data_IF_341328569939
#
_entry.id   IF_341328569939
#
_cell.length_a   1.000
_cell.length_b   1.000
_cell.length_c   1.000
_cell.angle_alpha   90.00
_cell.angle_beta   90.00
_cell.angle_gamma   90.00
#
_symmetry.space_group_name_H-M   'P 1'
#
loop_
_entity.id
_entity.type
_entity.pdbx_description
1 polymer ?
#
# COMPACT_ATOMS: atom_id res chain seq x y z
N UNK A 1 -9.93 16.70 18.24
CA UNK A 1 -8.55 18.07 18.33
C UNK A 1 -8.13 17.25 16.81
N UNK A 2 -8.21 17.83 16.00
CA UNK A 2 -7.41 17.40 14.81
C UNK A 2 -5.79 16.90 15.22
N UNK A 3 -5.34 15.92 15.42
CA UNK A 3 -3.97 15.69 15.34
C UNK A 3 -3.33 16.16 13.75
N UNK A 4 -2.29 17.32 13.91
CA UNK A 4 -1.33 17.89 13.21
C UNK A 4 -0.23 16.56 12.85
N UNK A 5 -0.02 16.43 11.27
CA UNK A 5 0.83 15.23 10.72
C UNK A 5 1.72 15.93 11.45
N UNK A 6 3.49 15.59 11.66
CA UNK A 6 4.67 16.13 11.30
C UNK A 6 4.96 14.76 11.27
N UNK A 7 6.44 14.81 10.16
CA UNK A 7 7.15 14.24 9.51
C UNK A 7 8.44 15.03 9.80
N UNK A 8 9.46 13.79 9.80
CA UNK A 8 11.02 14.78 10.41
C UNK A 8 11.94 13.57 9.33
N UNK A 9 12.21 13.85 8.16
CA UNK A 9 13.30 13.40 7.77
C UNK A 9 14.84 13.50 8.49
N UNK A 10 15.23 11.82 8.91
CA UNK A 10 16.30 11.69 9.77
C UNK A 10 17.60 11.34 8.98
N UNK A 11 17.56 10.59 7.73
CA UNK A 11 18.64 10.08 6.69
C UNK A 11 18.33 10.30 5.22
N UNK A 12 19.23 10.90 4.34
CA UNK A 12 18.41 10.39 3.05
C UNK A 12 20.09 9.20 2.84
N UNK A 13 19.86 8.30 1.56
CA UNK A 13 20.89 7.94 0.82
C UNK A 13 20.45 7.54 -0.35
N UNK A 14 21.16 8.84 -1.67
CA UNK A 14 20.30 9.14 -3.15
C UNK A 14 19.07 9.31 -2.81
N UNK A 15 18.12 8.68 -3.66
CA UNK A 15 16.24 9.05 -3.70
C UNK A 15 15.84 8.58 -2.35
N UNK A 16 16.48 7.24 -1.88
CA UNK A 16 15.64 6.94 -0.33
C UNK A 16 16.73 7.76 0.70
N UNK A 17 15.13 8.04 1.53
CA UNK A 17 15.03 8.53 2.89
C UNK A 17 14.39 7.79 4.36
N UNK A 18 14.98 7.93 5.49
CA UNK A 18 14.53 7.37 6.30
C UNK A 18 13.85 8.75 6.77
N UNK A 19 12.55 8.45 8.22
CA UNK A 19 12.35 9.53 8.70
C UNK A 19 11.33 8.84 9.95
N UNK A 20 10.53 10.04 10.89
CA UNK A 20 9.77 9.89 11.87
C UNK A 20 8.20 10.24 11.66
N UNK A 21 7.49 10.04 11.71
CA UNK A 21 6.11 10.25 11.07
C UNK A 21 5.58 10.16 12.79
N UNK A 22 4.79 11.27 12.77
CA UNK A 22 3.80 11.51 13.85
C UNK A 22 2.45 11.69 13.85
N UNK A 23 1.23 11.23 13.88
CA UNK A 23 -0.10 11.23 14.03
C UNK A 23 -0.96 11.23 15.28
N UNK A 24 -0.70 12.26 15.71
CA UNK A 24 -1.76 12.61 16.81
C UNK A 24 -0.91 11.55 18.35
N UNK A 25 -1.30 10.85 18.68
CA UNK A 25 -0.33 9.86 19.86
C UNK A 25 0.32 8.47 18.94
N UNK A 26 0.17 8.01 17.24
CA UNK A 26 0.86 6.90 16.73
C UNK A 26 1.81 7.57 15.91
N UNK A 27 2.68 6.67 16.18
CA UNK A 27 4.03 7.08 15.32
C UNK A 27 4.84 5.70 14.72
N UNK A 28 5.39 6.23 13.33
CA UNK A 28 6.12 5.33 12.79
C UNK A 28 7.19 5.69 12.12
N UNK A 29 8.41 4.71 11.71
CA UNK A 29 9.56 5.39 10.87
C UNK A 29 9.19 4.45 9.55
N UNK A 30 9.84 5.84 8.76
CA UNK A 30 9.76 5.58 7.30
C UNK A 30 11.13 5.27 6.68
N UNK A 31 11.36 4.72 5.84
CA UNK A 31 10.16 4.20 4.93
C UNK A 31 9.90 3.13 5.73
N UNK A 32 7.98 3.01 5.45
CA UNK A 32 7.06 2.02 6.23
C UNK A 32 6.08 1.12 4.92
N UNK A 33 6.11 -0.38 5.37
CA UNK A 33 5.16 -0.96 4.30
C UNK A 33 3.57 -0.59 5.13
N UNK A 34 2.19 -0.57 4.58
CA UNK A 34 1.37 -0.80 4.49
C UNK A 34 0.88 -2.02 4.52
N UNK A 35 -0.19 -2.82 5.24
CA UNK A 35 -0.41 -4.22 4.92
C UNK A 35 -2.12 -3.63 4.22
N UNK A 36 -2.18 -4.70 2.87
CA UNK A 36 -3.94 -4.47 2.69
C UNK A 36 -4.65 -5.01 3.25
N UNK A 37 -6.17 -4.85 3.18
CA UNK A 37 -7.25 -5.90 3.97
C UNK A 37 -6.83 -7.04 3.10
N UNK A 38 -6.29 -7.78 2.34
CA UNK A 38 -5.88 -9.36 2.10
C UNK A 38 -5.13 -9.77 3.48
N UNK A 39 -4.33 -9.22 3.98
CA UNK A 39 -3.31 -9.60 4.57
C UNK A 39 -3.90 -9.58 5.95
N UNK A 40 -5.00 -8.20 6.36
CA UNK A 40 -5.44 -8.27 7.54
C UNK A 40 -7.10 -9.43 7.95
N UNK A 41 -7.63 -9.95 6.93
CA UNK A 41 -8.59 -10.91 6.60
C UNK A 41 -7.34 -11.95 6.76
N UNK A 42 -5.96 -12.75 6.94
CA UNK A 42 -5.57 -13.51 6.80
C UNK A 42 -5.07 -13.64 8.47
N UNK A 43 -4.42 -12.83 8.76
CA UNK A 43 -3.67 -12.47 10.16
C UNK A 43 -4.41 -11.49 11.05
N UNK A 44 -4.24 -11.59 12.41
CA UNK A 44 -4.97 -11.06 13.28
C UNK A 44 -4.19 -9.33 13.33
N UNK A 45 -4.82 -8.31 14.04
CA UNK A 45 -3.90 -7.23 14.34
C UNK A 45 -3.08 -6.97 15.25
N UNK A 46 -3.32 -8.20 16.49
CA UNK A 46 -2.24 -8.57 17.11
C UNK A 46 -0.86 -9.30 16.65
N UNK A 47 -1.36 -10.33 15.59
CA UNK A 47 -0.39 -11.24 14.84
C UNK A 47 0.74 -10.16 13.47
N UNK A 48 -0.59 -9.08 13.44
CA UNK A 48 0.52 -7.88 12.86
C UNK A 48 1.18 -7.07 13.50
N UNK A 49 0.97 -6.90 14.48
CA UNK A 49 1.97 -5.94 15.54
C UNK A 49 2.89 -6.80 15.95
N UNK A 50 2.85 -7.78 16.00
CA UNK A 50 3.93 -9.14 16.60
C UNK A 50 4.68 -9.21 15.73
N UNK A 51 4.50 -9.63 14.27
CA UNK A 51 5.42 -8.81 13.19
C UNK A 51 6.05 -7.97 12.76
N UNK A 52 6.07 -6.62 13.36
CA UNK A 52 6.27 -5.39 13.55
C UNK A 52 5.71 -4.32 11.94
N UNK A 53 4.05 -4.73 12.14
CA UNK A 53 3.67 -4.42 10.83
C UNK A 53 2.97 -2.69 11.71
N UNK A 54 3.87 -1.18 11.15
CA UNK A 54 3.24 -0.40 11.64
C UNK A 54 2.06 0.48 11.16
N UNK A 55 1.42 0.11 9.99
CA UNK A 55 0.24 0.72 9.29
C UNK A 55 -0.26 -0.61 8.68
N UNK A 56 -2.16 -0.32 8.41
CA UNK A 56 -2.81 -0.89 7.62
C UNK A 56 -3.62 0.32 6.80
N UNK A 57 -4.50 -0.40 5.27
CA UNK A 57 -5.48 0.04 4.63
C UNK A 57 -6.68 -0.17 4.98
N UNK A 58 -7.08 0.76 5.10
CA UNK A 58 -8.75 0.49 5.10
C UNK A 58 -9.35 1.37 3.88
N UNK A 59 -10.52 0.75 3.26
CA UNK A 59 -10.82 0.86 2.20
C UNK A 59 -12.39 2.06 2.76
N UNK A 60 -12.59 3.38 2.61
CA UNK A 60 -13.62 4.39 2.58
C UNK A 60 -14.90 3.37 2.00
N UNK A 61 -14.75 3.14 0.64
CA UNK A 61 -15.66 2.57 -0.15
C UNK A 61 -16.11 1.57 0.37
N UNK A 62 -15.64 0.21 0.66
CA UNK A 62 -16.25 -0.83 1.11
C UNK A 62 -16.97 -0.82 2.95
N UNK A 63 -16.71 0.70 3.02
CA UNK A 63 -17.38 0.75 5.00
C UNK A 63 -18.41 0.80 4.54
N UNK A 64 -18.12 2.53 3.67
CA UNK A 64 -19.73 2.91 2.74
C UNK A 64 -20.73 1.69 2.25
N UNK A 65 -20.51 0.75 1.80
CA UNK A 65 -20.78 0.53 1.04
C UNK A 65 -21.80 -0.79 2.29
N UNK A 66 -21.72 -1.69 3.09
CA UNK A 66 -21.35 -2.40 4.08
C UNK A 66 -22.25 -1.46 4.94
N UNK A 67 -21.88 -0.57 5.28
CA UNK A 67 -22.83 0.70 5.77
C UNK A 67 -24.39 1.32 5.14
N UNK A 68 -24.18 1.01 3.83
CA UNK A 68 -25.31 1.34 3.30
C UNK A 68 -26.22 2.64 3.04
N UNK A 69 -24.59 3.59 3.35
CA UNK A 69 -24.61 5.06 3.10
C UNK A 69 -24.45 5.39 4.40
N UNK A 70 -25.07 4.58 5.45
CA UNK A 70 -25.66 5.15 6.57
C UNK A 70 -24.57 4.72 7.98
N UNK A 71 -24.10 5.61 8.62
CA UNK A 71 -23.11 5.33 9.43
C UNK A 71 -23.22 4.26 10.64
N UNK A 72 -24.45 4.93 11.53
CA UNK A 72 -24.58 3.93 12.18
C UNK A 72 -25.36 2.57 12.04
N UNK A 73 -24.83 2.27 10.78
CA UNK A 73 -24.84 0.65 10.44
C UNK A 73 -23.27 0.37 10.75
N UNK A 74 -22.64 1.20 10.76
CA UNK A 74 -20.89 0.33 11.46
C UNK A 74 -21.00 -0.59 12.46
N UNK A 75 -21.69 0.29 13.14
CA UNK A 75 -21.55 -0.45 14.89
C UNK A 75 -20.01 -0.14 15.57
N UNK A 76 -19.80 0.75 15.24
CA UNK A 76 -18.55 1.27 15.70
C UNK A 76 -18.42 2.54 15.51
N UNK A 77 -17.34 3.41 16.06
CA UNK A 77 -17.04 4.92 15.68
C UNK A 77 -15.44 4.85 15.56
N UNK A 78 -15.02 4.18 15.87
CA UNK A 78 -13.43 4.25 15.43
C UNK A 78 -12.81 2.81 14.64
N UNK A 79 -12.16 2.90 13.95
CA UNK A 79 -11.70 1.81 13.21
C UNK A 79 -10.56 1.60 14.04
N UNK A 80 -10.05 1.98 14.58
CA UNK A 80 -8.75 1.37 15.64
C UNK A 80 -9.12 1.00 16.55
N UNK A 81 -10.34 1.11 16.98
CA UNK A 81 -11.09 0.18 18.35
C UNK A 81 -11.73 -0.86 17.79
N UNK A 82 -11.82 -0.99 16.59
CA UNK A 82 -13.57 -1.47 15.91
C UNK A 82 -11.85 -2.75 15.13
N UNK A 83 -10.71 -2.86 14.91
CA UNK A 83 -10.06 -3.52 14.54
C UNK A 83 -8.78 -4.03 15.92
N UNK A 84 -9.18 -3.24 17.08
CA UNK A 84 -8.07 -3.34 17.84
C UNK A 84 -6.01 -3.01 17.67
N UNK A 85 -6.10 -2.06 16.43
CA UNK A 85 -5.23 -1.74 15.68
C UNK A 85 -4.39 -0.56 16.56
N UNK A 86 -3.36 -0.50 16.67
CA UNK A 86 -2.03 0.20 17.60
C UNK A 86 -1.59 1.25 16.94
N UNK A 87 -1.53 1.00 15.68
CA UNK A 87 -0.79 1.54 14.58
C UNK A 87 -0.99 2.37 13.84
N UNK A 88 -0.29 3.14 12.36
CA UNK A 88 -1.18 3.81 11.50
C UNK A 88 -2.47 3.25 10.93
N UNK A 89 -3.30 3.42 10.36
CA UNK A 89 -4.23 3.80 9.41
C UNK A 89 -4.44 4.72 7.98
N UNK A 90 -4.01 3.98 6.95
CA UNK A 90 -4.43 4.94 5.75
C UNK A 90 -5.81 4.25 5.11
N UNK A 91 -6.52 5.48 5.15
CA UNK A 91 -7.57 6.02 4.41
C UNK A 91 -7.51 5.32 2.71
N UNK A 92 -8.12 4.61 2.22
CA UNK A 92 -7.98 4.48 0.74
C UNK A 92 -9.65 5.02 0.04
N UNK A 93 -9.42 6.18 -0.59
CA UNK A 93 -10.91 6.88 -1.25
C UNK A 93 -11.46 5.39 -1.63
N UNK A 94 -10.94 4.78 -2.43
CA UNK A 94 -12.07 3.43 -3.17
C UNK A 94 -11.97 4.28 -4.49
N UNK A 95 -11.63 4.97 -4.69
CA UNK A 95 -12.20 5.50 -6.48
C UNK A 95 -11.50 4.47 -7.18
N UNK A 96 -10.53 3.78 -7.15
CA UNK A 96 -10.28 2.78 -7.96
C UNK A 96 -10.72 1.85 -8.95
N UNK A 97 -12.01 1.11 -7.28
CA UNK A 97 -12.35 0.31 -7.10
C UNK A 97 -13.86 0.65 -7.95
N UNK A 98 -14.54 1.64 -7.46
CA UNK A 98 -16.02 2.04 -7.97
C UNK A 98 -15.32 3.20 -9.48
N UNK A 99 -14.18 3.01 -9.93
CA UNK A 99 -14.28 3.00 -11.20
C UNK A 99 -14.19 1.94 -12.51
N UNK A 100 -13.54 0.91 -11.44
CA UNK A 100 -13.89 -0.56 -12.47
C UNK A 100 -14.93 -1.15 -12.18
N UNK A 101 -15.77 -1.06 -11.56
CA UNK A 101 -17.13 -1.12 -11.32
C UNK A 101 -18.17 -0.43 -12.49
N UNK A 102 -18.07 0.87 -12.66
CA UNK A 102 -18.60 1.97 -13.33
C UNK A 102 -17.99 1.50 -14.87
N UNK A 103 -19.82 1.61 -15.33
CA UNK A 103 -19.49 1.91 -16.85
C UNK A 103 -18.65 3.01 -17.73
N UNK A 104 -18.44 3.14 -18.74
CA UNK A 104 -18.14 4.67 -19.30
C UNK A 104 -19.50 5.91 -18.84
N UNK A 105 -20.65 5.37 -19.22
CA UNK A 105 -21.55 6.28 -18.51
C UNK A 105 -21.14 6.90 -17.51
N UNK A 106 -20.97 6.08 -16.47
CA UNK A 106 -21.07 6.28 -15.25
C UNK A 106 -19.68 7.13 -14.62
N UNK A 107 -18.95 7.99 -15.42
CA UNK A 107 -17.73 8.38 -14.55
C UNK A 107 -18.10 9.96 -15.40
N UNK A 108 -18.32 10.18 -14.13
CA UNK A 108 -19.01 11.79 -14.46
C UNK A 108 -18.07 12.90 -13.58
N UNK A 109 -17.93 13.77 -13.92
CA UNK A 109 -17.59 15.64 -13.36
C UNK A 109 -17.78 15.45 -11.99
N UNK A 110 -18.39 14.77 -11.54
CA UNK A 110 -19.01 15.22 -9.81
C UNK A 110 -18.58 13.43 -9.07
N UNK A 111 -18.11 12.98 -9.72
CA UNK A 111 -17.43 11.49 -9.25
C UNK A 111 -18.05 10.36 -10.05
N UNK A 112 -18.66 8.97 -9.47
CA UNK A 112 -18.25 7.85 -10.23
C UNK A 112 -19.56 7.07 -9.90
N UNK A 113 -20.45 6.99 -11.13
CA UNK A 113 -22.00 5.76 -10.89
C UNK A 113 -21.81 4.99 -11.26
N UNK A 114 -21.79 3.49 -10.62
CA UNK A 114 -22.06 2.50 -10.92
C UNK A 114 -23.09 1.20 -10.45
N UNK A 115 -22.59 0.03 -10.65
CA UNK A 115 -23.74 -0.61 -9.92
C UNK A 115 -23.14 -1.45 -9.07
N UNK A 116 -23.33 -1.35 -7.70
CA UNK A 116 -23.34 -1.97 -6.83
C UNK A 116 -22.94 -3.89 -6.55
N UNK A 117 -21.98 -4.67 -7.02
CA UNK A 117 -21.73 -5.58 -7.19
C UNK A 117 -22.65 -6.69 -6.58
N UNK A 118 -23.11 -6.40 -5.01
CA UNK A 118 -23.59 -7.35 -4.14
C UNK A 118 -24.91 -7.64 -4.37
N UNK A 119 -25.27 -5.96 -4.57
CA UNK A 119 -26.88 -5.55 -4.48
C UNK A 119 -27.58 -5.30 -6.05
N UNK A 120 -26.57 -5.04 -7.10
CA UNK A 120 -27.12 -4.48 -8.67
C UNK A 120 -27.56 -2.85 -8.32
N UNK A 121 -27.24 -2.45 -7.10
CA UNK A 121 -28.22 -1.12 -6.83
C UNK A 121 -27.12 0.23 -7.39
N UNK A 122 -27.83 0.76 -8.34
CA UNK A 122 -26.84 2.14 -8.78
C UNK A 122 -26.63 3.32 -8.06
N UNK A 123 -25.47 3.35 -7.59
CA UNK A 123 -24.61 4.08 -6.55
C UNK A 123 -23.89 5.00 -7.28
N UNK A 124 -24.11 5.97 -6.67
CA UNK A 124 -23.38 7.07 -7.06
C UNK A 124 -22.26 7.30 -5.68
N UNK A 125 -20.69 7.82 -6.10
CA UNK A 125 -19.43 7.74 -5.25
C UNK A 125 -18.80 9.03 -5.54
N UNK A 126 -18.72 9.89 -4.61
CA UNK A 126 -18.01 11.38 -5.04
C UNK A 126 -16.65 11.30 -4.17
N UNK A 127 -15.94 12.68 -4.90
CA UNK A 127 -14.97 12.93 -3.36
C UNK A 127 -14.88 13.41 -2.43
N UNK A 128 -15.90 14.14 -1.92
CA UNK A 128 -16.48 14.18 -1.11
C UNK A 128 -17.22 12.89 0.68
N UNK A 129 -17.68 12.51 -0.33
CA UNK A 129 -18.57 11.19 -0.01
C UNK A 129 -16.73 10.33 0.77
N UNK A 130 -16.26 10.24 -0.14
CA UNK A 130 -15.05 9.34 0.15
C UNK A 130 -14.22 9.66 1.38
N UNK A 131 -14.05 11.31 1.34
CA UNK A 131 -13.50 12.08 2.26
C UNK A 131 -14.11 11.88 3.27
N UNK A 132 -15.51 12.21 3.29
CA UNK A 132 -15.96 12.04 4.75
C UNK A 132 -16.12 10.33 5.28
N UNK A 133 -16.19 9.71 4.64
CA UNK A 133 -16.28 8.16 4.94
C UNK A 133 -14.71 7.67 5.68
N UNK A 134 -13.83 8.35 4.93
CA UNK A 134 -12.43 8.08 5.53
C UNK A 134 -12.25 9.02 7.22
N UNK A 135 -12.70 9.81 6.98
CA UNK A 135 -12.79 10.71 8.74
C UNK A 135 -13.36 10.00 9.67
N UNK A 136 -14.76 9.81 9.21
CA UNK A 136 -16.04 9.43 9.83
C UNK A 136 -15.21 7.91 10.39
N UNK A 137 -14.17 7.03 9.85
CA UNK A 137 -13.58 5.42 10.28
C UNK A 137 -12.79 5.73 10.57
N UNK A 138 -11.89 7.39 11.25
CA UNK A 138 -11.02 7.25 12.32
C UNK A 138 -9.76 7.32 11.54
N UNK A 139 -9.43 7.52 10.08
CA UNK A 139 -8.35 6.96 9.15
C UNK A 139 -7.09 8.46 9.51
N UNK A 140 -6.04 8.00 9.74
CA UNK A 140 -4.99 8.77 9.96
C UNK A 140 -4.25 9.82 8.79
N UNK A 141 -4.16 8.44 7.52
CA UNK A 141 -3.68 9.34 6.82
C UNK A 141 -4.96 9.24 5.45
N UNK A 142 -5.21 9.71 4.73
CA UNK A 142 -6.25 9.95 3.75
C UNK A 142 -5.75 10.39 2.21
N UNK A 143 -5.96 9.44 1.88
CA UNK A 143 -5.85 9.28 -0.16
C UNK A 143 -6.89 10.10 -0.63
N UNK A 144 -6.00 11.29 -1.14
CA UNK A 144 -7.55 11.57 -2.27
C UNK A 144 -8.12 11.13 -3.04
N UNK A 145 -9.26 11.43 -3.56
CA UNK A 145 -10.12 10.70 -4.85
C UNK A 145 -9.36 11.04 -6.07
N UNK A 146 -9.00 10.13 -6.92
CA UNK A 146 -8.21 10.12 -8.39
C UNK A 146 -8.97 9.49 -9.38
N UNK A 147 -9.24 9.99 -10.59
CA UNK A 147 -9.47 9.28 -11.45
C UNK A 147 -8.29 8.17 -12.02
N UNK A 148 -8.94 6.82 -12.46
CA UNK A 148 -8.01 5.85 -12.63
C UNK A 148 -7.94 5.58 -14.25
N UNK A 149 -6.88 5.33 -14.66
CA UNK A 149 -6.73 4.96 -16.02
C UNK A 149 -5.29 4.21 -16.14
N UNK A 150 -5.35 3.05 -16.55
CA UNK A 150 -4.03 2.19 -17.00
C UNK A 150 -2.93 2.71 -17.06
N UNK A 151 -1.74 2.55 -16.60
CA UNK A 151 -0.22 2.98 -17.13
C UNK A 151 -0.14 3.35 -18.64
N UNK A 152 -0.65 2.26 -19.13
CA UNK A 152 -0.34 2.41 -20.45
C UNK A 152 -1.24 2.64 -21.23
N UNK A 153 -2.18 3.61 -20.93
CA UNK A 153 -3.50 3.85 -21.69
C UNK A 153 -3.09 5.41 -22.92
N UNK A 154 -3.94 5.57 -23.45
CA UNK A 154 -3.92 6.65 -24.35
C UNK A 154 -3.52 7.99 -23.96
N UNK A 155 -2.79 8.41 -24.95
CA UNK A 155 -2.40 10.20 -24.02
C UNK A 155 -3.54 11.27 -23.34
N UNK A 156 -4.37 10.97 -24.32
CA UNK A 156 -5.83 11.79 -24.11
C UNK A 156 -6.19 11.92 -22.87
N UNK A 157 -6.70 10.37 -22.62
CA UNK A 157 -7.01 9.65 -21.49
C UNK A 157 -6.58 10.31 -19.91
N UNK A 158 -4.87 9.68 -20.53
CA UNK A 158 -4.21 10.13 -19.14
C UNK A 158 -4.25 11.81 -18.43
N UNK A 159 -4.30 12.63 -19.83
CA UNK A 159 -4.36 14.37 -19.98
C UNK A 159 -5.72 14.45 -18.95
N UNK A 160 -7.02 13.44 -19.19
CA UNK A 160 -8.27 13.96 -19.14
C UNK A 160 -8.05 13.60 -17.61
N UNK A 161 -7.55 12.50 -17.26
CA UNK A 161 -7.49 11.62 -15.92
C UNK A 161 -6.75 12.54 -14.77
N UNK A 162 -5.47 13.21 -15.56
CA UNK A 162 -4.63 14.70 -14.53
C UNK A 162 -5.61 15.33 -14.37
N UNK A 163 -6.26 15.98 -15.17
CA UNK A 163 -7.05 17.41 -15.29
C UNK A 163 -8.25 16.88 -14.08
N UNK A 164 -9.11 15.57 -14.65
CA UNK A 164 -9.94 15.56 -13.90
C UNK A 164 -9.69 15.30 -12.33
N UNK A 165 -8.97 14.70 -11.80
CA UNK A 165 -8.22 14.54 -10.47
C UNK A 165 -7.70 15.64 -9.55
N UNK A 166 -7.38 16.51 -10.67
CA UNK A 166 -6.96 17.84 -10.00
C UNK A 166 -8.38 18.75 -9.97
N UNK A 167 -9.02 19.02 -11.11
CA UNK A 167 -10.78 19.09 -10.36
C UNK A 167 -11.08 18.70 -9.11
N UNK A 168 -11.30 17.43 -8.95
CA UNK A 168 -11.67 16.85 -7.86
C UNK A 168 -10.48 17.50 -6.46
N UNK A 169 -9.65 17.17 -6.19
CA UNK A 169 -8.28 17.96 -5.40
C UNK A 169 -8.84 18.99 -4.76
N UNK A 170 -9.18 20.20 -6.21
CA UNK A 170 -9.95 21.39 -5.53
C UNK A 170 -11.39 21.85 -5.35
N UNK A 171 -11.97 20.61 -5.20
CA UNK A 171 -13.49 20.33 -4.27
C UNK A 171 -13.12 20.20 -2.85
N UNK A 172 -11.95 20.08 -2.65
CA UNK A 172 -11.72 19.59 -1.09
C UNK A 172 -11.13 20.53 -0.11
N UNK A 173 -11.96 20.92 0.47
CA UNK A 173 -11.10 22.48 1.14
C UNK A 173 -10.37 22.08 2.29
N UNK A 174 -10.51 20.68 2.82
CA UNK A 174 -10.00 20.58 4.11
C UNK A 174 -8.99 19.18 4.08
N UNK A 175 -7.40 19.49 3.57
CA UNK A 175 -6.91 18.48 2.98
C UNK A 175 -6.01 17.96 4.55
N UNK A 176 -6.19 17.93 5.58
CA UNK A 176 -5.90 17.61 6.50
C UNK A 176 -5.76 16.23 6.22
N UNK A 177 -4.30 15.87 6.60
CA UNK A 177 -3.18 14.74 6.73
C UNK A 177 -4.10 13.83 5.71
N UNK A 178 -4.24 14.30 4.47
CA UNK A 178 -4.82 14.29 3.03
C UNK A 178 -2.91 13.89 2.02
N UNK A 179 -2.94 12.97 1.67
CA UNK A 179 -1.46 12.86 0.31
C UNK A 179 -2.85 13.56 -1.03
N UNK A 180 -2.46 13.95 -1.48
CA UNK A 180 -2.47 14.34 -2.70
C UNK A 180 -2.29 12.94 -3.77
N UNK A 181 -3.31 13.03 -4.83
CA UNK A 181 -3.30 11.95 -5.68
C UNK A 181 -2.36 12.36 -6.98
N UNK A 182 -0.81 12.12 -7.69
CA UNK A 182 -0.23 12.34 -8.41
C UNK A 182 -0.56 11.01 -10.28
N UNK A 183 -1.18 11.27 -10.94
CA UNK A 183 -1.52 10.49 -11.92
C UNK A 183 -1.04 11.01 -12.92
N UNK A 184 -1.13 9.82 -14.20
CA UNK A 184 -0.67 10.27 -15.76
C UNK A 184 0.09 8.85 -16.26
N UNK A 185 0.18 7.62 -15.85
CA UNK A 185 0.74 7.06 -16.31
C UNK A 185 2.42 6.77 -16.38
N UNK A 186 2.60 6.36 -17.86
CA UNK A 186 4.35 6.43 -17.69
C UNK A 186 4.69 8.21 -18.60
N UNK A 187 3.86 8.92 -18.99
CA UNK A 187 3.97 9.95 -19.73
C UNK A 187 5.03 11.29 -18.48
N UNK A 188 5.91 11.48 -18.75
CA UNK A 188 6.26 12.90 -17.40
C UNK A 188 5.77 13.86 -17.90
N UNK A 189 5.43 14.36 -18.91
CA UNK A 189 4.47 15.77 -18.78
C UNK A 189 3.22 15.67 -17.79
N UNK A 190 2.64 14.67 -18.50
CA UNK A 190 0.98 14.61 -17.33
C UNK A 190 1.59 13.96 -15.88
N UNK A 191 2.75 13.86 -15.72
CA UNK A 191 3.18 13.49 -14.08
C UNK A 191 3.29 15.03 -13.76
N UNK A 192 3.73 15.92 -14.67
CA UNK A 192 4.51 17.55 -13.81
C UNK A 192 3.41 18.00 -13.80
N UNK A 193 1.97 17.97 -15.29
CA UNK A 193 0.91 18.68 -14.67
C UNK A 193 0.63 18.41 -13.26
N UNK A 194 0.30 17.03 -12.92
CA UNK A 194 -0.50 16.25 -12.02
C UNK A 194 0.05 16.68 -10.56
N UNK A 195 1.66 16.93 -10.41
CA UNK A 195 2.08 17.26 -9.17
C UNK A 195 2.00 18.55 -9.40
N UNK A 196 2.19 20.07 -10.68
CA UNK A 196 1.59 21.07 -10.06
C UNK A 196 0.27 21.10 -9.45
N UNK A 197 -0.47 20.46 -9.73
CA UNK A 197 -1.62 20.82 -9.26
C UNK A 197 -2.10 20.53 -7.77
N UNK A 198 -1.38 19.40 -7.84
CA UNK A 198 -1.48 18.97 -6.15
C UNK A 198 -0.40 19.63 -5.00
N UNK A 199 0.83 20.42 -5.74
CA UNK A 199 0.89 21.06 -4.90
C UNK A 199 0.03 22.20 -4.09
N UNK A 200 -0.62 23.02 -5.30
CA UNK A 200 -1.39 24.07 -4.93
C UNK A 200 -1.96 23.66 -3.93
N UNK A 201 -2.46 22.82 -3.35
CA UNK A 201 -3.90 22.28 -2.47
C UNK A 201 -2.84 22.06 -1.09
N UNK A 202 -1.66 22.27 -0.74
CA UNK A 202 -0.86 22.79 0.51
C UNK A 202 -0.82 21.01 1.04
N UNK A 203 -1.04 19.48 0.52
CA UNK A 203 -1.65 18.51 0.88
C UNK A 203 -0.01 18.21 1.81
N UNK A 204 -0.58 16.99 3.17
CA UNK A 204 0.39 16.47 3.90
C UNK A 204 1.65 15.93 2.98
N UNK A 205 1.15 15.36 1.87
CA UNK A 205 1.80 14.06 0.40
C UNK A 205 1.26 14.12 -0.52
N UNK A 206 2.19 13.17 -0.90
CA UNK A 206 1.49 13.13 -2.57
C UNK A 206 1.76 10.99 -2.33
N UNK A 207 0.30 10.97 -2.92
CA UNK A 207 0.18 9.64 -3.68
C UNK A 207 0.47 9.40 -5.01
N UNK A 208 1.66 8.44 -5.13
CA UNK A 208 1.30 8.10 -6.56
C UNK A 208 1.06 6.83 -7.12
N UNK A 209 -0.50 7.65 -8.01
CA UNK A 209 -1.50 6.59 -8.39
C UNK A 209 -1.13 5.82 -9.85
N UNK A 210 -1.47 4.49 -10.15
CA UNK A 210 -1.84 4.21 -11.58
C UNK A 210 0.01 3.85 -11.76
N UNK A 211 0.51 3.43 -10.67
CA UNK A 211 2.30 2.14 -10.90
C UNK A 211 1.76 1.23 -9.94
N UNK A 212 0.75 0.22 -10.46
CA UNK A 212 0.88 -0.69 -9.97
C UNK A 212 1.34 -1.82 -10.06
N UNK A 213 1.06 -3.10 -9.68
CA UNK A 213 1.71 -4.23 -9.72
C UNK A 213 2.10 -5.07 -11.18
N UNK A 214 1.54 -4.37 -11.87
CA UNK A 214 1.43 -4.87 -13.50
C UNK A 214 2.66 -3.45 -14.68
N UNK A 215 3.01 -2.65 -13.69
CA UNK A 215 4.59 -1.89 -14.23
C UNK A 215 5.34 -2.57 -14.43
N UNK A 216 6.02 -2.82 -15.32
CA UNK A 216 7.24 -3.33 -15.06
C UNK A 216 8.61 -2.54 -14.19
N UNK A 217 9.46 -3.21 -13.56
CA UNK A 217 10.23 -3.18 -12.81
C UNK A 217 11.21 -1.67 -12.70
N UNK A 218 10.98 -1.69 -14.14
CA UNK A 218 12.69 -0.53 -15.08
C UNK A 218 11.79 0.37 -14.98
N UNK A 219 10.04 0.18 -15.72
CA UNK A 219 9.72 1.40 -15.73
C UNK A 219 8.90 2.07 -14.23
N UNK A 220 8.66 1.58 -13.49
CA UNK A 220 8.36 1.83 -11.77
C UNK A 220 9.07 2.65 -11.41
N UNK A 221 10.82 2.23 -11.06
CA UNK A 221 11.64 3.08 -11.01
C UNK A 221 11.77 4.17 -11.65
N UNK A 222 12.09 4.36 -13.21
CA UNK A 222 12.35 5.47 -13.66
C UNK A 222 11.45 6.31 -13.34
N UNK A 223 10.20 5.98 -13.41
CA UNK A 223 8.95 6.46 -13.25
C UNK A 223 8.56 7.31 -11.94
N UNK A 224 9.25 6.63 -10.69
CA UNK A 224 9.22 7.08 -8.96
C UNK A 224 10.34 8.31 -9.06
N UNK A 225 11.53 7.68 -10.00
CA UNK A 225 12.49 8.99 -9.32
C UNK A 225 12.57 10.18 -10.40
N UNK A 226 11.69 9.92 -11.63
CA UNK A 226 11.15 11.30 -12.10
C UNK A 226 10.19 12.16 -11.45
N UNK A 227 9.35 11.64 -10.69
CA UNK A 227 8.35 11.98 -9.93
C UNK A 227 8.72 12.87 -8.60
N UNK A 228 9.57 12.00 -7.73
CA UNK A 228 10.12 12.05 -6.38
C UNK A 228 11.32 13.38 -6.79
N UNK A 229 12.09 13.63 -7.90
CA UNK A 229 12.68 14.64 -8.49
C UNK A 229 11.87 16.16 -8.01
N UNK A 230 10.77 15.63 -8.37
CA UNK A 230 9.52 16.89 -8.73
C UNK A 230 8.73 17.37 -7.61
N UNK A 231 9.24 16.51 -6.26
CA UNK A 231 7.88 16.36 -5.14
C UNK A 231 9.05 17.64 -4.22
N UNK A 232 8.14 18.27 -3.17
CA UNK A 232 8.98 18.73 -1.69
C UNK A 232 9.72 17.49 -1.15
N UNK A 233 10.60 18.19 -0.11
CA UNK A 233 11.20 16.97 0.67
C UNK A 233 10.41 17.41 1.35
N UNK A 234 9.56 18.46 1.90
CA UNK A 234 8.92 18.17 3.28
C UNK A 234 7.90 17.48 3.42
N UNK A 235 7.32 17.34 2.38
CA UNK A 235 6.10 16.37 1.94
C UNK A 235 6.16 14.48 1.45
N UNK A 236 5.33 13.87 2.75
CA UNK A 236 5.31 12.11 2.39
C UNK A 236 5.37 11.81 1.01
N UNK A 237 5.90 10.76 0.77
CA UNK A 237 5.59 9.99 -0.38
C UNK A 237 5.05 8.48 -0.35
N UNK A 238 4.01 8.30 -0.89
CA UNK A 238 3.12 7.34 -0.86
C UNK A 238 2.80 6.45 -1.88
N UNK A 239 3.38 5.24 -2.28
CA UNK A 239 2.79 4.69 -3.59
C UNK A 239 2.02 3.05 -3.15
N UNK A 240 0.96 3.35 -3.47
CA UNK A 240 0.03 1.88 -3.65
C UNK A 240 0.27 1.17 -4.14
N UNK A 241 0.01 -0.33 -4.13
CA UNK A 241 -0.11 -1.48 -4.98
C UNK A 241 1.02 -1.88 -5.81
N UNK A 242 1.69 -1.96 -4.92
CA UNK A 242 3.25 -2.62 -5.55
C UNK A 242 2.88 -4.72 -5.08
N UNK A 243 2.95 -5.21 -6.39
CA UNK A 243 2.49 -6.51 -6.38
C UNK A 243 3.24 -7.18 -6.30
N UNK A 244 4.69 -6.90 -6.13
CA UNK A 244 5.95 -7.80 -5.95
C UNK A 244 6.71 -7.61 -4.78
N UNK A 245 7.90 -8.18 -4.16
CA UNK A 245 8.99 -7.67 -3.06
C UNK A 245 9.94 -7.09 -4.07
N UNK A 246 10.50 -7.11 -5.10
CA UNK A 246 11.33 -6.64 -5.92
C UNK A 246 10.64 -5.07 -5.82
N UNK A 247 9.22 -4.90 -6.55
CA UNK A 247 8.63 -3.43 -6.61
C UNK A 247 8.53 -2.73 -5.08
N UNK A 248 8.53 -3.81 -4.40
CA UNK A 248 8.70 -2.29 -2.66
C UNK A 248 9.79 -1.94 -2.53
N UNK A 249 11.03 -2.96 -2.76
CA UNK A 249 12.31 -2.41 -2.73
C UNK A 249 12.83 -1.31 -3.28
N UNK A 250 12.29 -1.46 -4.87
CA UNK A 250 12.75 -0.32 -5.15
C UNK A 250 12.10 1.14 -5.19
N UNK A 251 10.63 0.77 -4.99
CA UNK A 251 9.60 2.03 -4.58
C UNK A 251 10.51 2.55 -3.58
N UNK A 252 11.22 2.05 -2.38
CA UNK A 252 11.65 2.70 -1.38
C UNK A 252 13.32 2.82 -1.87
N UNK A 253 14.27 1.97 -2.61
CA UNK A 253 15.64 2.36 -2.89
C UNK A 253 14.99 4.15 -3.99
N UNK A 254 14.22 4.55 -4.67
CA UNK A 254 13.71 5.48 -5.19
C UNK A 254 13.16 6.41 -4.49
N UNK A 255 12.94 6.79 -3.21
CA UNK A 255 12.46 7.70 -2.27
C UNK A 255 10.81 7.18 -1.97
N UNK A 256 10.24 6.53 -2.07
CA UNK A 256 9.27 6.17 -1.38
C UNK A 256 8.72 5.88 0.27
N UNK A 257 8.39 6.64 1.07
CA UNK A 257 8.33 6.78 2.43
C UNK A 257 7.34 5.90 3.00
N UNK A 258 6.21 5.86 2.48
CA UNK A 258 5.14 4.66 2.42
C UNK A 258 4.74 3.99 1.20
N UNK A 259 4.76 2.46 1.44
CA UNK A 259 3.95 1.55 0.09
C UNK A 259 3.04 0.51 1.06
N UNK A 260 2.34 -0.16 0.20
CA UNK A 260 1.63 -0.81 0.31
C UNK A 260 2.08 -1.72 -0.71
N UNK A 261 1.30 -3.08 0.15
CA UNK A 261 1.57 -4.07 -0.60
C UNK A 261 1.16 -5.65 -0.14
N UNK A 262 0.41 -6.17 -0.88
CA UNK A 262 -0.82 -7.89 -0.48
C UNK A 262 0.30 -8.53 -0.90
N UNK A 263 1.92 -8.89 -1.38
CA UNK A 263 2.83 -9.52 -1.95
C UNK A 263 3.11 -10.67 -0.57
N UNK A 264 3.13 -10.15 -0.13
CA UNK A 264 3.17 -11.12 1.24
C UNK A 264 2.23 -12.41 1.30
N UNK A 265 0.62 -12.29 1.30
CA UNK A 265 0.24 -13.13 1.43
C UNK A 265 -0.32 -13.54 -0.27
N UNK A 266 -0.19 -12.72 -1.01
CA UNK A 266 -0.35 -13.44 -2.59
C UNK A 266 0.71 -14.35 -2.78
N UNK A 267 2.19 -13.97 -2.40
CA UNK A 267 3.33 -15.54 -2.40
C UNK A 267 2.78 -16.13 -1.87
N UNK A 268 2.41 -16.58 -0.51
CA UNK A 268 1.83 -17.34 0.22
C UNK A 268 0.31 -18.32 -0.28
N UNK A 269 -0.08 -17.26 -0.57
CA UNK A 269 -1.70 -18.15 -1.42
C UNK A 269 -1.43 -18.84 -2.95
N UNK A 270 0.08 -18.54 -3.60
CA UNK A 270 0.71 -19.72 -4.25
C UNK A 270 1.67 -20.57 -3.59
N UNK A 271 1.66 -20.87 -2.59
CA UNK A 271 2.46 -21.84 -2.10
C UNK A 271 3.87 -21.64 -1.71
N UNK A 272 4.53 -20.18 -1.68
CA UNK A 272 5.65 -19.96 -2.28
C UNK A 272 6.15 -19.03 -0.64
N UNK A 273 7.25 -19.39 -0.10
CA UNK A 273 7.81 -18.82 0.84
C UNK A 273 8.79 -18.03 0.57
N UNK A 274 9.11 -16.40 1.50
CA UNK A 274 10.79 -15.55 1.15
C UNK A 274 11.64 -16.13 1.78
N UNK A 275 12.92 -16.46 1.14
CA UNK A 275 14.08 -16.59 1.52
C UNK A 275 15.17 -15.53 1.73
N UNK A 276 14.82 -14.09 2.10
CA UNK A 276 15.40 -13.22 1.79
C UNK A 276 14.52 -12.11 0.45
N UNK A 277 15.97 -12.10 -0.33
CA UNK A 277 14.51 -11.76 -1.81
C UNK A 277 14.77 -13.17 -2.63
N UNK A 278 15.05 -14.09 -2.50
CA UNK A 278 14.57 -15.58 -3.31
C UNK A 278 13.61 -16.18 -2.50
N UNK A 279 12.78 -16.89 -3.70
CA UNK A 279 11.90 -18.11 -3.44
C UNK A 279 11.84 -19.28 -3.26
N UNK A 280 11.14 -19.66 -2.14
CA UNK A 280 10.98 -21.30 -1.92
C UNK A 280 9.60 -21.68 -2.37
N UNK A 281 9.29 -22.61 -3.25
CA UNK A 281 8.02 -22.75 -3.91
C UNK A 281 7.93 -24.49 -3.48
N UNK A 282 7.14 -24.34 -2.24
CA UNK A 282 6.44 -25.36 -1.57
C UNK A 282 5.51 -26.31 -1.84
N UNK A 283 5.08 -26.04 -3.04
CA UNK A 283 4.24 -27.28 -3.93
C UNK A 283 4.90 -27.62 -4.33
N UNK A 284 6.32 -27.73 -4.60
CA UNK A 284 7.59 -28.58 -5.21
C UNK A 284 7.46 -30.25 -5.03
N UNK A 285 7.21 -31.32 -5.34
CA UNK A 285 6.96 -32.60 -4.60
C UNK A 285 8.20 -32.75 -3.88
N UNK A 286 9.51 -32.45 -4.67
CA UNK A 286 10.82 -32.94 -3.88
C UNK A 286 10.61 -32.58 -2.30
N UNK A 287 9.57 -31.49 -1.76
CA UNK A 287 9.95 -30.81 -0.51
C UNK A 287 8.75 -32.23 0.33
N UNK A 288 7.96 -33.14 -0.40
CA UNK A 288 6.79 -33.87 0.43
C UNK A 288 7.96 -34.75 1.57
N UNK A 289 8.72 -34.49 1.84
CA UNK A 289 9.85 -35.55 2.63
C UNK A 289 10.69 -34.56 3.28
N UNK A 290 10.88 -33.31 3.21
CA UNK A 290 11.66 -32.25 3.34
C UNK A 290 11.66 -32.04 5.11
N UNK A 291 12.37 -32.64 6.15
CA UNK A 291 12.06 -32.31 7.69
C UNK A 291 12.55 -31.21 8.19
N UNK A 292 13.23 -30.31 7.07
CA UNK A 292 14.08 -29.14 8.10
C UNK A 292 13.01 -28.24 7.36
N UNK A 293 13.07 -27.32 8.90
CA UNK A 293 12.72 -26.28 9.24
C UNK A 293 12.49 -25.22 8.05
N UNK A 294 11.31 -24.29 7.52
CA UNK A 294 11.57 -23.48 6.70
C UNK A 294 12.36 -22.62 6.52
N UNK A 295 13.00 -21.44 7.30
CA UNK A 295 13.87 -20.83 6.94
C UNK A 295 15.16 -21.43 8.43
N UNK A 296 16.15 -22.09 8.22
CA UNK A 296 16.87 -21.85 9.74
C UNK A 296 17.52 -20.98 10.21
N UNK A 297 17.06 -20.19 11.52
CA UNK A 297 17.66 -19.07 12.12
C UNK A 297 16.53 -18.00 12.14
N UNK A 298 15.55 -18.22 11.27
CA UNK A 298 14.35 -17.33 11.08
C UNK A 298 13.48 -17.19 12.13
N UNK A 299 13.16 -16.28 12.71
CA UNK A 299 12.59 -15.58 14.05
C UNK A 299 11.25 -15.57 14.03
N UNK A 300 10.51 -15.41 12.76
CA UNK A 300 9.36 -15.24 12.48
C UNK A 300 8.64 -16.65 13.31
N UNK A 301 7.20 -16.71 13.98
CA UNK A 301 6.10 -17.61 14.27
C UNK A 301 6.44 -18.85 13.77
N UNK A 302 6.01 -19.05 12.72
CA UNK A 302 6.19 -19.53 11.59
C UNK A 302 7.00 -20.55 12.06
N UNK A 303 8.80 -20.27 11.69
CA UNK A 303 9.74 -20.82 12.00
C UNK A 303 10.28 -21.38 13.36
N UNK A 304 9.68 -20.27 14.34
CA UNK A 304 10.34 -20.52 15.65
C UNK A 304 9.18 -22.31 16.29
N UNK A 305 7.99 -21.71 15.41
CA UNK A 305 7.42 -23.40 15.79
C UNK A 305 7.49 -24.62 15.53
N UNK A 306 8.69 -24.29 14.79
CA UNK A 306 9.21 -25.63 13.90
C UNK A 306 8.70 -26.16 12.86
N UNK A 307 8.09 -25.99 12.60
CA UNK A 307 6.90 -26.29 10.80
C UNK A 307 7.96 -26.69 10.28
N UNK A 308 7.86 -28.37 9.46
CA UNK A 308 8.83 -28.48 8.76
C UNK A 308 8.59 -28.18 7.27
N UNK A 309 9.42 -28.19 6.28
CA UNK A 309 8.93 -27.88 4.89
C UNK A 309 7.83 -28.96 4.14
N UNK A 310 8.13 -30.59 4.58
CA UNK A 310 7.05 -31.25 4.30
C UNK A 310 5.50 -30.71 4.97
N UNK A 311 5.68 -30.85 6.29
CA UNK A 311 4.22 -30.11 6.77
C UNK A 311 3.46 -28.97 6.15
N UNK A 312 4.41 -27.87 5.75
CA UNK A 312 3.66 -26.94 4.73
C UNK A 312 3.37 -27.30 3.10
N UNK A 313 4.02 -27.64 2.90
CA UNK A 313 4.11 -28.82 1.62
C UNK A 313 2.27 -29.71 1.76
N UNK A 314 2.08 -30.42 2.70
CA UNK A 314 1.53 -31.31 3.32
C UNK A 314 0.05 -30.72 3.01
N UNK A 315 0.17 -28.93 3.81
CA UNK A 315 -0.82 -28.03 4.16
C UNK A 315 -1.54 -27.54 2.80
N UNK A 316 -0.55 -27.20 1.98
CA UNK A 316 -0.70 -26.53 0.81
C UNK A 316 -1.38 -27.81 -0.42
N UNK A 317 -1.07 -28.72 0.29
CA UNK A 317 -1.43 -29.83 -0.99
C UNK A 317 -3.46 -30.05 -0.67
N UNK A 318 -3.49 -30.36 0.60
CA UNK A 318 -4.58 -30.46 1.28
C UNK A 318 -5.46 -29.21 1.15
N UNK A 319 -4.96 -27.61 0.57
CA UNK A 319 -5.45 -26.56 0.17
C UNK A 319 -5.96 -25.98 1.64
N UNK A 320 -5.09 -26.65 2.60
CA UNK A 320 -5.46 -25.96 4.18
C UNK A 320 -5.12 -24.09 4.39
N UNK A 321 -6.71 -23.49 5.04
CA UNK A 321 -6.15 -22.32 5.14
C UNK A 321 -4.83 -21.83 6.17
N UNK A 322 -4.21 -23.29 7.05
CA UNK A 322 -3.61 -23.08 7.92
C UNK A 322 -1.91 -22.70 6.74
N UNK A 323 -1.92 -23.23 5.86
CA UNK A 323 -0.90 -23.47 5.19
C UNK A 323 -0.08 -21.81 5.09
N UNK A 324 -1.47 -20.95 4.35
CA UNK A 324 -1.33 -19.57 3.58
C UNK A 324 -1.23 -18.67 4.91
N UNK A 325 -1.65 -19.25 5.89
CA UNK A 325 -2.01 -18.45 7.38
C UNK A 325 -0.01 -18.51 8.00
N UNK A 326 0.30 -19.75 7.67
CA UNK A 326 2.22 -19.69 7.90
C UNK A 326 2.71 -18.97 7.27
N UNK A 327 2.91 -19.29 6.21
CA UNK A 327 3.38 -18.70 4.92
C UNK A 327 3.03 -17.30 4.90
N UNK A 328 2.40 -16.98 5.00
CA UNK A 328 1.87 -15.36 4.95
C UNK A 328 2.36 -14.52 6.25
N UNK A 329 2.62 -14.69 7.49
CA UNK A 329 3.22 -14.58 8.83
C UNK A 329 4.69 -15.00 8.69
N UNK A 330 5.19 -15.62 7.87
CA UNK A 330 6.23 -15.71 7.56
C UNK A 330 7.23 -14.75 6.53
N UNK A 331 6.35 -14.32 5.27
CA UNK A 331 6.44 -13.45 4.58
C UNK A 331 6.52 -12.26 4.79
N UNK A 332 5.73 -12.11 5.70
CA UNK A 332 4.98 -10.24 6.42
C UNK A 332 6.58 -10.20 6.82
N UNK A 333 6.84 -11.34 8.14
CA UNK A 333 8.12 -11.42 8.97
C UNK A 333 9.41 -10.76 7.79
N UNK A 334 9.61 -11.34 7.00
CA UNK A 334 10.98 -11.76 6.10
C UNK A 334 10.45 -9.94 5.22
N UNK A 335 9.78 -9.71 4.99
CA UNK A 335 9.68 -8.36 4.04
C UNK A 335 9.56 -7.16 4.94
N UNK A 336 9.27 -7.38 6.24
CA UNK A 336 9.30 -6.18 7.47
C UNK A 336 10.82 -6.14 7.84
N UNK A 337 11.42 -7.17 7.85
CA UNK A 337 12.84 -7.47 8.04
C UNK A 337 13.92 -6.79 6.84
N UNK A 338 13.57 -6.57 5.85
CA UNK A 338 14.07 -6.64 4.73
C UNK A 338 13.65 -4.82 4.74
N UNK A 339 12.34 -4.27 4.67
CA UNK A 339 12.44 -2.74 4.90
C UNK A 339 13.26 -2.07 6.28
N UNK A 340 13.69 -2.93 7.49
CA UNK A 340 14.35 -2.89 8.22
C UNK A 340 16.08 -2.38 7.94
N UNK A 341 16.39 -3.57 7.25
CA UNK A 341 17.37 -3.23 6.73
C UNK A 341 17.99 -1.84 5.71
N UNK A 342 16.74 -2.10 5.11
CA UNK A 342 16.78 -0.47 4.00
C UNK A 342 16.69 0.56 5.15
N UNK A 343 16.24 0.80 6.34
CA UNK A 343 16.22 2.30 7.28
C UNK A 343 17.63 2.08 7.59
N UNK A 344 18.38 0.71 7.81
CA UNK A 344 19.45 0.74 8.12
C UNK A 344 20.67 1.42 7.39
N UNK A 345 20.67 0.32 6.17
CA UNK A 345 21.21 0.54 4.70
C UNK A 345 21.29 2.26 4.36
N UNK A 346 20.06 2.89 4.82
CA UNK A 346 19.72 4.35 4.57
C UNK A 346 20.20 5.62 5.35
N UNK A 347 20.18 4.73 7.02
CA UNK A 347 20.83 5.70 7.38
C UNK A 347 22.34 5.62 7.47
N UNK A 348 23.00 4.50 7.49
CA UNK A 348 24.73 4.48 7.03
C UNK A 348 25.39 5.45 6.00
N UNK A 349 24.38 5.66 4.67
CA UNK A 349 24.62 5.81 3.54
C UNK A 349 25.03 4.59 2.71
N UNK A 350 24.68 3.70 2.84
CA UNK A 350 25.25 2.73 2.44
C UNK A 350 23.84 1.67 1.50
N UNK A 351 22.97 2.50 1.12
CA UNK A 351 22.40 1.86 0.66
C UNK A 351 21.99 0.98 -0.91
N UNK A 352 23.73 1.54 -1.61
CA UNK A 352 23.81 0.81 -2.70
C UNK A 352 24.37 -0.64 -2.29
N UNK A 353 25.29 -0.67 -1.32
CA UNK A 353 25.60 -1.79 -0.96
C UNK A 353 24.79 -2.75 -0.96
N UNK A 354 23.67 -2.43 -0.24
CA UNK A 354 22.75 -2.87 0.29
C UNK A 354 21.85 -3.92 -1.57
N UNK A 355 21.91 -3.12 -1.96
CA UNK A 355 20.79 -3.17 -2.96
C UNK A 355 21.79 -4.34 -3.97
N UNK A 356 23.31 -4.25 -4.04
CA UNK A 356 24.11 -4.91 -4.99
C UNK A 356 24.29 -6.42 -3.87
N UNK A 357 24.18 -6.56 -2.70
CA UNK A 357 24.30 -7.37 -1.97
C UNK A 357 22.85 -8.25 -2.47
N UNK A 358 21.98 -8.03 -2.06
CA UNK A 358 20.57 -8.50 -2.67
C UNK A 358 20.60 -8.54 -4.03
N UNK A 359 21.02 -8.20 -5.17
CA UNK A 359 20.95 -8.71 -6.54
C UNK A 359 19.84 -8.14 -6.84
N UNK A 360 19.70 -7.04 -6.79
CA UNK A 360 18.69 -5.89 -7.04
C UNK A 360 19.01 -5.05 -7.78
N UNK A 361 18.55 -4.53 -9.25
CA UNK A 361 18.98 -3.57 -10.08
C UNK A 361 18.66 -2.12 -9.82
N UNK A 362 19.64 -1.46 -9.01
CA UNK A 362 19.42 -0.01 -8.71
C UNK A 362 19.47 0.54 -9.75
#
# INVERSE_FOLDING_TARGET
>A
MESKLKFNVQAESGNARTGHLQLGSRTATTPMLVQTGMVSAILTSGELTALGTQAIKQSALEYWLRAQGQPERLGFADIHEHLRWPGIVVGASGADQAYRWAKPRGRKKTGVSFHEPATGQQKMYTPQLAQQWQRLLGCDLLVGFARWDDYYAPVDDLQATAQQTAEWLGMDKQLLNTLAPVVGGGLKRVRQASVAAAQLTHPCGYALLGIDGAVKLAEQRRVIGEIVAMLPTEGLRYLPACGALEQVLIAIAQGMDIVDSDCAAMTALHGTAYLGTKRLHLTQEHLAGDSRTLVPGCQCPTCQAGYSRAYLHQLLQEQSPVGVRLLTAHNLYVLNQLVDRFRQAIAAGRLAELMADLAIDY
#
